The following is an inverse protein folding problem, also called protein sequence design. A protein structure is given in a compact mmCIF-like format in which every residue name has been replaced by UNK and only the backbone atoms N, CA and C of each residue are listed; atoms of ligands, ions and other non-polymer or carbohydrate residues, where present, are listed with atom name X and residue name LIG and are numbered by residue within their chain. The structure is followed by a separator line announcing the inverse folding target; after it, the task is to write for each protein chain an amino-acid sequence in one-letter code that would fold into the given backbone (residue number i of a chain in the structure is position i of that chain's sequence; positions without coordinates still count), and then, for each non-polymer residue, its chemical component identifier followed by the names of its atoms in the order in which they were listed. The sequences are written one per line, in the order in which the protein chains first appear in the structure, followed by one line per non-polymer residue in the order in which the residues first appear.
data_IF_419174698757
#
_entry.id   IF_419174698757
#
_cell.length_a   1.000
_cell.length_b   1.000
_cell.length_c   1.000
_cell.angle_alpha   90.00
_cell.angle_beta   90.00
_cell.angle_gamma   90.00
#
_symmetry.space_group_name_H-M   'P 1'
#
loop_
_entity.id
_entity.type
_entity.pdbx_description
1 polymer ?
#
# COMPACT_ATOMS: atom_id res chain seq x y z
N UNK A 1 7.16 8.41 6.29
CA UNK A 1 7.89 9.63 5.92
C UNK A 1 9.41 9.74 6.23
N UNK A 2 9.60 9.60 7.27
CA UNK A 2 10.52 9.34 7.31
C UNK A 2 12.16 8.62 6.62
N UNK A 3 11.39 7.64 6.35
CA UNK A 3 11.87 6.73 5.46
C UNK A 3 12.31 7.26 3.58
N UNK A 4 10.96 8.14 3.28
CA UNK A 4 11.36 8.55 2.07
C UNK A 4 12.13 10.18 1.95
N UNK A 5 12.35 11.07 2.78
CA UNK A 5 13.59 12.04 3.72
C UNK A 5 14.84 11.60 3.33
N UNK A 6 14.98 10.17 3.98
CA UNK A 6 16.01 9.97 4.44
C UNK A 6 16.76 9.03 2.74
N UNK A 7 15.59 8.52 1.92
CA UNK A 7 16.13 8.16 0.85
C UNK A 7 16.25 9.14 -0.33
N UNK A 8 15.24 10.05 -0.45
CA UNK A 8 15.61 11.50 -1.17
C UNK A 8 17.07 12.23 -0.77
N UNK A 9 17.36 12.29 0.53
CA UNK A 9 18.79 12.62 0.85
C UNK A 9 19.70 12.11 0.38
N UNK A 10 19.84 10.24 0.22
CA UNK A 10 20.55 9.47 -0.35
C UNK A 10 21.31 9.71 -1.73
N UNK A 11 19.93 9.89 -2.15
CA UNK A 11 20.10 10.05 -3.89
C UNK A 11 20.22 11.05 -3.85
N UNK A 12 20.38 12.30 -3.42
CA UNK A 12 20.64 13.83 -3.47
C UNK A 12 19.49 14.24 -4.14
N UNK A 13 18.17 13.65 -4.26
CA UNK A 13 17.22 14.46 -4.58
C UNK A 13 16.76 15.88 -4.06
N UNK A 14 17.21 16.10 -3.08
CA UNK A 14 16.96 17.04 -2.10
C UNK A 14 17.70 18.35 -2.65
N UNK A 15 18.46 17.92 -3.48
CA UNK A 15 19.53 19.20 -4.16
C UNK A 15 18.90 19.89 -5.42
N UNK A 16 19.02 21.04 -5.67
CA UNK A 16 18.77 21.95 -6.70
C UNK A 16 19.05 21.17 -7.94
N UNK A 17 20.14 21.01 -7.64
CA UNK A 17 20.43 20.20 -9.22
C UNK A 17 20.07 19.02 -9.90
N UNK A 18 19.69 18.36 -8.70
CA UNK A 18 19.25 17.04 -9.12
C UNK A 18 18.09 17.02 -9.26
N UNK A 19 17.03 18.26 -8.84
CA UNK A 19 15.84 18.89 -9.01
C UNK A 19 15.93 19.20 -10.28
N UNK A 20 16.59 20.37 -10.90
CA UNK A 20 16.68 20.51 -12.27
C UNK A 20 16.95 19.36 -13.34
N UNK A 21 18.42 18.42 -12.83
CA UNK A 21 18.20 17.46 -13.87
C UNK A 21 17.00 16.57 -14.10
N UNK A 22 16.69 16.06 -13.06
CA UNK A 22 15.02 15.41 -12.76
C UNK A 22 13.70 16.06 -13.75
N UNK A 23 13.39 17.55 -13.52
CA UNK A 23 13.07 17.99 -14.11
C UNK A 23 13.13 17.94 -15.79
N UNK A 24 14.38 18.28 -16.38
CA UNK A 24 14.50 17.82 -17.90
C UNK A 24 14.13 16.98 -18.40
N UNK A 25 14.59 15.74 -17.18
CA UNK A 25 14.41 14.17 -18.19
C UNK A 25 13.20 14.51 -17.99
N UNK A 26 12.08 14.64 -17.09
CA UNK A 26 10.58 14.81 -17.10
C UNK A 26 10.10 15.46 -18.70
N UNK A 27 10.52 16.38 -18.86
CA UNK A 27 10.21 16.93 -19.86
C UNK A 27 10.44 16.44 -20.95
N UNK A 28 11.76 15.87 -20.95
CA UNK A 28 11.98 15.31 -22.23
C UNK A 28 11.85 13.53 -22.82
N UNK A 29 10.59 13.12 -21.41
CA UNK A 29 10.46 11.96 -21.67
C UNK A 29 11.37 10.47 -21.60
N UNK A 30 12.55 10.95 -21.28
CA UNK A 30 13.74 10.22 -21.28
C UNK A 30 13.60 9.20 -19.67
N UNK A 31 12.24 8.69 -19.65
CA UNK A 31 12.67 7.87 -18.53
C UNK A 31 13.20 6.99 -18.34
N UNK A 32 14.29 6.40 -18.78
CA UNK A 32 15.54 5.19 -18.81
C UNK A 32 16.00 5.31 -17.65
N UNK A 33 16.47 6.80 -17.32
CA UNK A 33 17.28 7.40 -16.43
C UNK A 33 16.47 7.45 -14.99
N UNK A 34 15.89 6.90 -14.73
CA UNK A 34 14.56 6.97 -13.82
C UNK A 34 15.08 5.29 -13.30
N UNK A 35 15.22 4.34 -14.08
CA UNK A 35 14.85 2.76 -13.54
C UNK A 35 16.62 2.84 -13.65
N UNK A 36 17.97 3.53 -13.59
CA UNK A 36 19.26 3.19 -13.12
C UNK A 36 19.03 3.25 -11.59
N UNK A 37 18.51 4.00 -10.80
CA UNK A 37 19.13 4.18 -9.20
C UNK A 37 18.24 3.56 -8.10
N UNK A 38 17.68 2.19 -9.07
CA UNK A 38 16.26 1.69 -8.04
C UNK A 38 15.10 2.64 -7.81
N UNK A 39 15.30 3.43 -8.18
CA UNK A 39 14.21 4.57 -7.65
C UNK A 39 12.79 4.03 -8.45
N UNK A 40 12.92 2.84 -9.44
CA UNK A 40 11.78 1.92 -10.07
C UNK A 40 11.68 0.42 -9.70
N UNK A 41 12.76 0.27 -9.00
CA UNK A 41 13.15 -1.42 -8.13
C UNK A 41 12.51 -1.54 -7.27
N UNK A 42 11.66 -2.93 -7.15
CA UNK A 42 11.43 -3.16 -5.66
C UNK A 42 12.26 -3.46 -4.67
N UNK A 43 12.38 -2.47 -4.00
CA UNK A 43 13.66 -2.29 -2.93
C UNK A 43 13.96 -3.75 -1.90
N UNK A 44 12.90 -4.44 -2.12
CA UNK A 44 12.79 -5.25 -1.03
C UNK A 44 10.89 -6.42 -0.57
N UNK A 45 11.40 -7.36 -0.69
CA UNK A 45 9.63 -8.24 -0.76
C UNK A 45 9.04 -7.29 -0.22
N UNK A 46 7.72 -6.63 -1.20
CA UNK A 46 6.28 -6.03 -0.45
C UNK A 46 5.75 -7.48 0.65
N UNK A 47 5.26 -7.28 2.05
CA UNK A 47 3.94 -8.00 2.78
C UNK A 47 3.49 -9.25 1.47
N UNK A 48 3.09 -8.62 0.57
CA UNK A 48 2.05 -9.65 -0.14
C UNK A 48 2.79 -10.69 -1.06
N UNK A 49 4.47 -10.45 -1.20
CA UNK A 49 5.47 -11.13 -2.00
C UNK A 49 5.86 -12.73 -1.26
N UNK A 50 5.73 -12.29 0.38
CA UNK A 50 6.16 -12.91 1.10
C UNK A 50 4.52 -14.01 1.75
N UNK A 51 3.43 -13.11 1.51
CA UNK A 51 2.15 -14.06 2.04
C UNK A 51 1.72 -14.15 0.82
N UNK A 52 1.76 -14.31 -0.81
CA UNK A 52 0.47 -14.23 -2.09
C UNK A 52 -0.83 -15.26 -1.60
N UNK A 53 -0.76 -16.26 -1.06
CA UNK A 53 -1.66 -16.79 -0.32
C UNK A 53 -2.81 -15.84 0.48
N UNK A 54 -2.41 -14.90 1.33
CA UNK A 54 -3.15 -14.57 2.25
C UNK A 54 -3.63 -13.34 1.35
N UNK A 55 -2.78 -12.19 0.82
CA UNK A 55 -3.09 -11.65 -0.59
C UNK A 55 -4.76 -11.92 -0.95
N UNK A 56 -4.62 -13.36 -1.98
CA UNK A 56 -5.52 -13.97 -2.34
C UNK A 56 -6.94 -14.34 -1.37
N UNK A 57 -6.90 -14.55 -0.36
CA UNK A 57 -7.88 -14.58 1.08
C UNK A 57 -8.08 -12.86 1.32
N UNK A 58 -7.56 -11.69 1.57
CA UNK A 58 -7.54 -10.69 2.11
C UNK A 58 -8.69 -10.37 0.79
N UNK A 59 -8.55 -10.88 -0.09
CA UNK A 59 -9.05 -9.85 -1.65
C UNK A 59 -10.17 -10.72 -1.85
N UNK A 60 -10.71 -12.07 -1.50
CA UNK A 60 -12.13 -12.67 -1.40
C UNK A 60 -12.96 -12.09 -0.36
N UNK A 61 -12.10 -11.96 0.80
CA UNK A 61 -12.96 -11.34 2.30
C UNK A 61 -13.21 -9.74 1.39
N UNK A 62 -12.61 -9.19 0.93
CA UNK A 62 -12.57 -7.30 0.94
C UNK A 62 -14.15 -8.08 -0.33
N UNK A 63 -13.85 -8.58 -1.04
CA UNK A 63 -14.75 -8.37 -2.06
C UNK A 63 -16.57 -9.57 -1.91
N UNK A 64 -16.28 -10.35 -0.73
CA UNK A 64 -17.50 -10.61 0.24
C UNK A 64 -18.50 -10.08 0.86
N UNK A 65 -17.33 -8.79 1.83
CA UNK A 65 -17.56 -7.85 3.09
C UNK A 65 -18.37 -6.69 1.30
N UNK A 66 -17.88 -6.17 0.72
CA UNK A 66 -18.26 -5.44 0.02
C UNK A 66 -19.54 -5.52 -0.92
N UNK A 67 -19.58 -6.87 -1.13
CA UNK A 67 -20.96 -7.61 -1.60
C UNK A 67 -21.75 -7.55 -0.85
N UNK A 68 -21.99 -7.36 0.47
CA UNK A 68 -23.47 -7.29 1.55
C UNK A 68 -24.16 -6.31 1.52
N UNK A 69 -25.03 -6.23 1.80
CA UNK A 69 -25.97 -4.70 1.77
C UNK A 69 -25.97 -4.34 2.82
N UNK A 70 -25.33 -4.49 4.07
CA UNK A 70 -24.97 -3.53 5.42
C UNK A 70 -23.64 -3.48 4.83
N UNK A 71 -23.09 -1.72 5.43
CA UNK A 71 -22.23 -1.08 5.04
C UNK A 71 -21.41 -1.22 5.86
N UNK A 72 -21.36 -1.99 6.73
CA UNK A 72 -20.37 -2.47 7.77
C UNK A 72 -18.88 -2.70 8.07
N UNK A 73 -18.36 -2.84 6.78
CA UNK A 73 -16.98 -3.15 6.01
C UNK A 73 -15.93 -1.75 6.38
N UNK A 74 -15.07 -2.15 7.28
CA UNK A 74 -14.25 -1.00 7.58
C UNK A 74 -12.97 -1.27 7.08
N UNK A 75 -11.90 -0.03 7.03
CA UNK A 75 -10.38 -0.47 6.92
C UNK A 75 -9.82 -1.36 8.17
N UNK A 76 -10.19 -0.81 9.35
CA UNK A 76 -9.51 -1.42 10.41
C UNK A 76 -10.39 -3.02 10.30
N UNK A 77 -11.26 -3.57 9.86
CA UNK A 77 -11.88 -4.85 9.45
C UNK A 77 -10.83 -5.82 9.00
N UNK A 78 -10.61 -5.09 7.97
CA UNK A 78 -9.67 -5.51 6.97
C UNK A 78 -7.97 -5.89 7.65
N UNK A 79 -7.74 -4.71 8.16
CA UNK A 79 -6.27 -4.83 9.17
C UNK A 79 -6.28 -6.24 9.96
N UNK A 80 -7.66 -5.98 10.75
CA UNK A 80 -7.55 -7.28 12.06
C UNK A 80 -8.30 -8.85 11.51
N UNK A 81 -8.56 -8.75 9.93
CA UNK A 81 -8.63 -10.33 9.10
C UNK A 81 -7.13 -10.27 8.77
N UNK A 82 -6.15 -9.67 8.26
CA UNK A 82 -4.78 -9.92 7.94
C UNK A 82 -4.62 -10.09 9.01
N UNK A 83 -4.21 -9.62 10.51
CA UNK A 83 -3.46 -9.50 11.45
C UNK A 83 -4.01 -10.98 12.00
N UNK A 84 -4.53 -11.69 11.70
CA UNK A 84 -5.89 -12.77 12.71
C UNK A 84 -5.05 -14.20 11.76
N UNK A 85 -5.29 -13.79 10.25
CA UNK A 85 -4.77 -15.15 9.57
C UNK A 85 -3.32 -14.90 9.48
N UNK A 86 -2.21 -13.89 9.36
CA UNK A 86 -1.08 -13.71 9.72
C UNK A 86 -0.92 -14.83 10.95
N UNK A 87 -1.04 -14.46 11.88
CA UNK A 87 -0.86 -15.52 13.72
C UNK A 87 -1.17 -16.77 13.05
N UNK A 88 -2.12 -17.29 12.76
CA UNK A 88 -2.63 -18.51 12.32
C UNK A 88 -1.88 -19.30 11.12
N UNK A 89 -1.28 -18.43 10.21
CA UNK A 89 -0.45 -19.18 9.09
C UNK A 89 0.79 -19.40 9.68
N UNK A 90 1.48 -18.71 10.86
CA UNK A 90 2.58 -18.85 11.37
C UNK A 90 2.68 -19.53 12.39
N UNK A 91 1.96 -19.79 12.93
CA UNK A 91 0.98 -21.09 14.41
C UNK A 91 2.11 -19.79 15.71
N UNK A 92 1.50 -18.61 15.45
CA UNK A 92 2.15 -17.50 16.35
C UNK A 92 1.38 -17.26 17.48
N UNK A 93 1.59 -16.94 18.24
CA UNK A 93 0.79 -16.21 19.25
C UNK A 93 0.73 -14.77 19.77
N UNK A 94 0.08 -13.70 19.67
CA UNK A 94 0.10 -12.53 19.68
C UNK A 94 -0.20 -11.47 20.75
N UNK A 95 1.09 -11.34 20.80
CA UNK A 95 1.32 -10.75 22.74
C UNK A 95 1.11 -9.19 22.99
N UNK A 96 0.83 -8.45 21.72
CA UNK A 96 0.75 -7.39 21.74
C UNK A 96 -0.51 -6.74 21.10
N UNK A 97 -0.56 -5.59 21.03
CA UNK A 97 -1.88 -5.20 20.44
C UNK A 97 -1.68 -4.57 19.29
N UNK A 98 -0.24 -4.80 18.43
CA UNK A 98 0.31 -4.04 17.13
C UNK A 98 -0.42 -4.81 15.97
N UNK A 99 -0.65 -3.98 14.91
CA UNK A 99 -1.24 -4.92 13.57
C UNK A 99 -0.18 -5.39 12.88
N UNK A 100 -0.02 -6.21 12.52
CA UNK A 100 1.28 -7.02 11.45
C UNK A 100 0.91 -6.20 10.05
N UNK A 101 -0.02 -5.56 9.81
CA UNK A 101 -0.55 -4.52 8.77
C UNK A 101 -1.10 -3.19 9.08
N UNK A 102 -0.63 -2.25 9.10
CA UNK A 102 -1.47 -0.92 9.59
C UNK A 102 -2.66 -0.71 8.85
N UNK A 103 -3.62 0.51 9.57
CA UNK A 103 -4.94 0.99 8.82
C UNK A 103 -4.35 1.67 7.69
N UNK A 104 -3.56 2.33 7.31
CA UNK A 104 -3.07 3.22 6.50
C UNK A 104 -2.70 2.35 5.55
N UNK A 105 -1.61 1.13 5.46
CA UNK A 105 -1.36 0.20 4.51
C UNK A 105 -2.46 -0.13 4.08
N UNK A 106 -3.36 -0.75 4.56
CA UNK A 106 -4.92 -1.52 4.23
C UNK A 106 -5.50 -0.42 3.19
N UNK A 107 -5.27 0.89 3.66
CA UNK A 107 -5.96 1.72 2.59
C UNK A 107 -5.35 1.58 1.51
N UNK A 108 -4.61 1.82 1.14
CA UNK A 108 -3.45 1.55 0.26
C UNK A 108 -4.15 -0.05 -0.70
N UNK A 109 -4.04 -1.29 0.24
CA UNK A 109 -4.18 -2.28 -0.63
C UNK A 109 -5.36 -2.29 -1.07
N UNK A 110 -7.14 -1.70 -0.50
CA UNK A 110 -8.22 -1.83 -1.17
C UNK A 110 -8.27 -0.84 -1.90
N UNK A 111 -7.34 0.21 -2.38
CA UNK A 111 -7.32 0.39 -3.53
C UNK A 111 -6.05 -0.53 -4.37
N UNK A 112 -5.67 -1.18 -4.67
CA UNK A 112 -4.56 -2.26 -5.52
C UNK A 112 -5.86 -3.41 -5.71
N UNK A 113 -6.56 -3.81 -4.78
CA UNK A 113 -7.40 -4.67 -4.77
C UNK A 113 -8.64 -4.02 -5.96
N UNK A 114 -8.74 -3.31 -6.23
CA UNK A 114 -9.83 -2.52 -7.15
C UNK A 114 -11.34 -2.02 -6.38
N UNK A 115 -11.24 -1.75 -5.19
CA UNK A 115 -12.56 -1.36 -4.19
C UNK A 115 -12.62 0.23 -4.77
N UNK A 116 -13.20 0.22 -5.20
CA UNK A 116 -13.92 1.72 -5.69
C UNK A 116 -14.93 2.63 -4.57
N UNK A 117 -14.60 3.08 -3.88
CA UNK A 117 -15.75 3.55 -2.59
C UNK A 117 -16.48 4.77 -3.74
N UNK A 118 -17.81 4.39 -3.70
CA UNK A 118 -18.36 5.48 -4.91
C UNK A 118 -18.57 6.93 -3.10
N UNK A 119 -18.52 8.02 -3.45
CA UNK A 119 -18.71 8.92 -2.75
C UNK A 119 -20.28 8.73 -2.51
N UNK A 120 -20.68 8.80 -1.12
CA UNK A 120 -22.35 9.11 -1.04
C UNK A 120 -22.94 10.02 -1.65
N UNK A 121 -23.42 10.10 -2.67
CA UNK A 121 -24.65 10.33 -3.49
C UNK A 121 -25.21 11.91 -2.67
N UNK A 122 -24.44 12.70 -2.31
CA UNK A 122 -25.08 13.86 -1.46
C UNK A 122 -26.60 14.48 -2.26
N UNK A 123 -27.58 13.80 -2.05
CA UNK A 123 -29.17 14.15 -2.79
C UNK A 123 -29.41 15.60 -1.71
N UNK A 124 -28.72 16.29 -2.38
CA UNK A 124 -29.49 17.48 -1.96
C UNK A 124 -31.07 17.49 -2.93
N UNK A 125 -31.64 17.29 -2.28
CA UNK A 125 -33.21 17.56 -2.63
C UNK A 125 -33.12 18.95 -3.14
#
# INVERSE_FOLDING_TARGET
WRDVDSFLTSIGGTTIKTCHKWTNILVNKDFDEFTIDERGGKRGDSFWDCYPDLELEAKQFVYQECSKTEATFTVETLARFIDQHFYELNNLKKIDQQLVRSVESCRLDLRRFGVKFKPALLSWT
#
